data_IF_190355146278
#
_entry.id   IF_190355146278
#
_cell.length_a   1.000
_cell.length_b   1.000
_cell.length_c   1.000
_cell.angle_alpha   90.00
_cell.angle_beta   90.00
_cell.angle_gamma   90.00
#
_symmetry.space_group_name_H-M   'P 1'
#
loop_
_entity.id
_entity.type
_entity.pdbx_description
1 polymer ?
#
# COMPACT_ATOMS: atom_id res chain seq x y z
N UNK A 1 -27.80 15.08 -0.63
CA UNK A 1 -26.88 15.79 -1.81
C UNK A 1 -26.46 15.26 -2.29
N UNK A 2 -27.52 14.82 -3.16
CA UNK A 2 -27.55 13.75 -4.58
C UNK A 2 -27.08 14.35 -5.72
N UNK A 3 -26.40 15.66 -6.01
CA UNK A 3 -25.85 15.93 -6.98
C UNK A 3 -24.72 16.61 -7.24
N UNK A 4 -23.82 15.74 -6.48
CA UNK A 4 -22.09 15.71 -6.63
C UNK A 4 -21.72 14.46 -6.91
N UNK A 5 -21.03 14.49 -7.81
CA UNK A 5 -20.02 13.28 -8.31
C UNK A 5 -19.25 12.90 -6.92
N UNK A 6 -19.13 11.53 -6.94
CA UNK A 6 -18.75 10.76 -5.71
C UNK A 6 -17.44 10.42 -6.09
N UNK A 7 -16.24 11.28 -4.96
CA UNK A 7 -14.87 10.59 -5.16
C UNK A 7 -14.76 9.54 -4.44
N UNK A 8 -15.67 8.44 -4.06
CA UNK A 8 -15.23 7.30 -3.74
C UNK A 8 -14.36 6.04 -4.52
N UNK A 9 -13.14 5.61 -4.15
CA UNK A 9 -12.73 4.85 -4.71
C UNK A 9 -11.70 5.40 -5.86
N UNK A 10 -11.67 6.79 -5.58
CA UNK A 10 -10.79 7.08 -6.90
C UNK A 10 -9.02 6.99 -6.18
N UNK A 11 -8.50 6.71 -7.22
CA UNK A 11 -6.91 7.42 -6.97
C UNK A 11 -6.40 8.21 -7.55
N UNK A 12 -5.50 9.32 -6.86
CA UNK A 12 -4.68 9.86 -7.28
C UNK A 12 -3.11 10.03 -6.83
N UNK A 13 -2.26 10.93 -8.13
CA UNK A 13 -1.29 10.40 -8.31
C UNK A 13 -0.71 11.59 -6.97
N UNK A 14 0.62 10.75 -6.64
CA UNK A 14 1.57 11.11 -5.41
C UNK A 14 2.17 12.85 -5.73
N UNK A 15 1.68 13.37 -6.97
CA UNK A 15 2.29 14.25 -7.49
C UNK A 15 1.19 15.49 -6.80
N UNK A 16 0.02 15.23 -6.76
CA UNK A 16 -1.19 15.84 -6.37
C UNK A 16 -0.91 16.53 -5.11
N UNK A 17 0.00 16.18 -4.16
CA UNK A 17 0.19 16.72 -2.61
C UNK A 17 1.88 16.38 -2.72
N UNK A 18 2.56 17.62 -2.83
CA UNK A 18 3.94 17.23 -3.33
C UNK A 18 4.86 17.04 -1.71
N UNK A 19 5.74 16.19 -1.63
CA UNK A 19 6.46 16.03 -0.39
C UNK A 19 6.58 17.31 0.41
N UNK A 20 7.09 18.26 -0.31
CA UNK A 20 7.05 19.55 0.84
C UNK A 20 5.77 19.84 1.19
N UNK A 21 4.51 20.12 0.92
CA UNK A 21 3.03 20.14 1.44
C UNK A 21 2.94 18.37 2.43
N UNK A 22 3.46 17.42 2.03
CA UNK A 22 2.84 16.56 2.99
C UNK A 22 4.07 16.57 4.10
N UNK A 23 5.06 17.35 4.29
CA UNK A 23 5.87 17.31 5.48
C UNK A 23 5.02 18.69 6.54
N UNK A 24 4.75 19.84 5.45
CA UNK A 24 3.93 20.86 6.60
C UNK A 24 2.99 20.65 7.08
N UNK A 25 1.73 19.31 6.65
CA UNK A 25 0.77 19.09 7.42
C UNK A 25 1.34 18.05 8.49
N UNK A 26 2.40 17.38 8.47
CA UNK A 26 2.66 17.12 9.91
C UNK A 26 2.81 18.33 11.13
N UNK A 27 3.61 19.59 10.53
CA UNK A 27 3.80 20.13 11.71
C UNK A 27 2.60 21.46 11.51
N UNK A 28 1.74 21.55 10.85
CA UNK A 28 0.47 22.22 10.73
C UNK A 28 -0.31 21.20 10.14
N UNK A 29 -1.47 20.79 11.41
CA UNK A 29 -2.02 19.38 11.00
C UNK A 29 -3.60 20.29 10.30
N UNK A 30 -4.04 21.27 10.19
CA UNK A 30 -4.93 21.95 9.73
C UNK A 30 -4.59 23.08 8.70
N UNK A 31 -5.36 23.19 7.74
CA UNK A 31 -5.22 24.14 6.24
C UNK A 31 -6.78 24.20 6.39
N UNK A 32 -7.02 25.74 5.75
CA UNK A 32 -8.51 26.27 5.26
C UNK A 32 -8.03 26.80 4.21
N UNK A 33 -8.80 26.98 2.76
CA UNK A 33 -8.79 28.04 1.95
C UNK A 33 -10.18 28.43 1.94
N UNK A 34 -10.46 29.40 2.26
CA UNK A 34 -11.96 30.07 2.30
C UNK A 34 -12.82 29.86 1.20
N UNK A 35 -11.95 30.23 0.13
CA UNK A 35 -11.94 30.62 -1.94
C UNK A 35 -10.66 30.49 -2.13
N UNK A 36 -10.63 29.85 -3.43
CA UNK A 36 -9.42 29.73 -4.16
C UNK A 36 -8.95 30.48 -5.72
N UNK A 37 -9.89 31.46 -5.68
CA UNK A 37 -10.50 32.63 -6.69
C UNK A 37 -10.17 33.61 -6.08
N UNK A 38 -9.77 34.06 -4.62
CA UNK A 38 -9.60 35.34 -3.66
C UNK A 38 -8.02 35.83 -4.31
N UNK A 39 -7.70 36.93 -4.67
CA UNK A 39 -6.08 37.32 -4.87
C UNK A 39 -5.86 37.06 -3.84
N UNK A 40 -4.74 36.53 -3.53
CA UNK A 40 -3.55 37.49 -2.20
C UNK A 40 -3.13 38.28 -1.62
N UNK A 41 -3.11 38.35 -0.92
CA UNK A 41 -2.76 39.90 -0.02
C UNK A 41 -1.74 40.01 0.36
N UNK A 42 -0.44 40.81 -0.52
CA UNK A 42 0.65 40.89 -0.62
C UNK A 42 1.57 41.12 1.02
N UNK A 43 2.12 40.53 2.00
CA UNK A 43 2.55 41.03 3.35
C UNK A 43 3.87 41.88 3.19
N UNK A 44 3.65 43.09 3.85
CA UNK A 44 4.35 44.38 3.60
C UNK A 44 5.83 43.93 5.25
N UNK A 45 7.10 43.82 4.69
CA UNK A 45 8.00 43.54 5.50
C UNK A 45 8.81 44.68 5.15
N UNK A 46 9.70 44.63 6.21
CA UNK A 46 11.18 45.85 6.53
C UNK A 46 11.76 45.32 5.39
N UNK A 47 12.56 46.28 4.91
CA UNK A 47 13.80 46.00 4.38
C UNK A 47 15.32 45.85 4.96
N UNK A 48 14.59 45.64 6.24
CA UNK A 48 16.33 45.15 6.49
C UNK A 48 16.10 43.85 7.47
N UNK A 49 15.13 42.91 6.71
CA UNK A 49 15.03 41.07 6.73
C UNK A 49 15.84 40.85 5.84
N UNK A 50 16.68 39.97 6.41
CA UNK A 50 17.72 39.34 5.50
C UNK A 50 16.56 38.15 4.90
N UNK A 51 16.01 37.75 4.95
CA UNK A 51 14.84 37.27 4.48
C UNK A 51 13.22 37.39 5.05
N UNK A 52 12.89 36.71 3.73
CA UNK A 52 10.98 36.38 4.18
C UNK A 52 10.54 36.16 5.09
N UNK A 53 9.90 36.84 5.92
CA UNK A 53 8.81 35.92 6.99
C UNK A 53 8.55 34.43 6.52
N UNK A 54 8.52 33.26 7.40
CA UNK A 54 7.99 31.83 7.28
C UNK A 54 6.97 32.26 7.90
N UNK A 55 5.44 31.85 6.77
CA UNK A 55 3.96 31.38 7.12
C UNK A 55 3.98 30.71 7.48
N UNK A 56 4.91 29.34 7.33
CA UNK A 56 4.71 27.81 7.61
C UNK A 56 3.44 27.42 8.83
N UNK A 57 3.40 28.36 9.42
CA UNK A 57 2.34 28.41 10.76
C UNK A 57 1.37 29.66 10.30
N UNK A 58 1.13 30.03 9.38
CA UNK A 58 0.40 31.09 9.42
C UNK A 58 -1.09 30.22 9.00
N UNK A 59 -2.29 30.06 9.69
CA UNK A 59 -3.48 29.64 9.25
C UNK A 59 -4.84 30.53 8.17
N UNK A 60 -3.86 31.93 7.94
CA UNK A 60 -4.28 32.43 6.83
C UNK A 60 -3.03 32.59 5.53
N UNK A 61 -2.23 31.68 5.85
CA UNK A 61 -1.78 31.37 4.47
C UNK A 61 -1.89 30.90 2.71
N UNK A 62 -1.96 32.23 1.94
CA UNK A 62 -2.33 31.65 0.78
C UNK A 62 -1.90 30.88 -0.06
N UNK A 63 -3.05 29.53 -0.62
CA UNK A 63 -2.52 28.55 -1.34
C UNK A 63 -1.41 29.08 -2.76
N UNK A 64 -0.57 28.15 -3.10
CA UNK A 64 0.23 28.19 -4.07
C UNK A 64 -0.72 27.99 -5.57
N UNK A 65 -0.10 28.73 -6.67
CA UNK A 65 -0.76 29.10 -7.61
C UNK A 65 -1.80 27.78 -8.35
N UNK A 66 -0.85 26.61 -8.04
CA UNK A 66 -1.01 25.66 -8.95
C UNK A 66 -2.32 24.79 -8.64
N UNK A 67 -2.15 24.66 -6.84
CA UNK A 67 -3.06 23.98 -5.88
C UNK A 67 -4.44 24.70 -6.24
N UNK A 68 -4.42 26.32 -6.34
CA UNK A 68 -5.65 27.23 -6.35
C UNK A 68 -6.44 26.64 -7.78
N UNK A 69 -6.15 26.59 -8.59
CA UNK A 69 -6.16 26.00 -10.28
C UNK A 69 -6.38 24.46 -10.16
N UNK A 70 -5.99 23.98 -9.52
CA UNK A 70 -6.28 22.47 -9.41
C UNK A 70 -7.81 21.95 -8.74
N UNK A 71 -8.09 23.15 -7.09
CA UNK A 71 -9.06 23.45 -6.53
C UNK A 71 -10.34 23.69 -7.64
N UNK A 72 -10.39 24.99 -8.27
CA UNK A 72 -11.08 25.23 -9.24
C UNK A 72 -11.23 24.19 -10.28
N UNK A 73 -10.48 23.72 -10.90
CA UNK A 73 -10.71 22.71 -11.47
C UNK A 73 -11.42 21.76 -11.20
N UNK A 74 -11.55 21.14 -9.94
CA UNK A 74 -12.35 20.42 -9.06
C UNK A 74 -13.50 20.61 -8.73
N UNK A 75 -14.04 22.04 -8.81
CA UNK A 75 -14.59 22.46 -8.75
C UNK A 75 -15.08 23.00 -7.04
N UNK A 76 -13.78 22.84 -6.46
CA UNK A 76 -14.00 22.86 -4.93
C UNK A 76 -13.58 24.45 -5.06
N UNK A 77 -14.44 24.99 -4.22
CA UNK A 77 -14.26 26.89 -4.32
C UNK A 77 -13.03 27.05 -2.86
N UNK A 78 -13.93 26.33 -2.00
CA UNK A 78 -13.15 26.30 -0.20
C UNK A 78 -13.24 24.87 0.04
N UNK A 79 -11.57 24.82 1.15
CA UNK A 79 -11.53 23.46 1.35
C UNK A 79 -10.78 23.37 2.72
N UNK A 80 -11.11 22.74 3.29
CA UNK A 80 -10.51 22.21 4.87
C UNK A 80 -9.74 20.69 4.73
N UNK A 81 -8.42 20.80 4.86
CA UNK A 81 -7.58 19.78 4.74
C UNK A 81 -7.05 19.65 6.40
N UNK A 82 -7.47 18.41 7.64
CA UNK A 82 -6.82 17.78 8.65
C UNK A 82 -6.02 16.92 8.50
N UNK A 83 -4.89 16.63 9.04
CA UNK A 83 -3.65 15.98 8.73
C UNK A 83 -4.28 14.78 9.86
N UNK A 84 -4.23 13.37 9.32
CA UNK A 84 -4.16 12.37 9.99
C UNK A 84 -2.74 11.82 10.54
N UNK A 85 -2.36 11.69 11.62
CA UNK A 85 -1.17 11.68 11.73
C UNK A 85 -1.13 10.61 13.09
N UNK A 86 0.13 9.26 12.48
CA UNK A 86 0.22 8.33 13.05
C UNK A 86 1.52 8.16 13.78
N UNK A 87 1.81 7.52 15.40
CA UNK A 87 3.08 7.26 16.03
C UNK A 87 3.90 6.09 15.07
N UNK A 88 4.76 6.36 14.43
CA UNK A 88 5.68 4.98 13.81
C UNK A 88 6.21 4.56 14.89
N UNK A 89 5.79 3.29 15.65
CA UNK A 89 6.73 2.23 16.10
C UNK A 89 7.53 1.78 14.81
N UNK A 90 8.92 2.05 15.26
CA UNK A 90 10.27 1.92 13.98
C UNK A 90 10.12 0.62 13.37
N UNK A 91 10.48 1.24 11.91
CA UNK A 91 11.10 0.61 10.83
C UNK A 91 11.37 1.09 9.36
N UNK A 92 10.76 2.62 9.72
CA UNK A 92 11.48 3.22 7.97
C UNK A 92 12.41 3.67 8.25
N UNK A 93 13.35 4.09 8.94
CA UNK A 93 14.38 4.51 9.66
C UNK A 93 14.92 4.35 10.89
N UNK A 94 16.09 3.95 10.72
CA UNK A 94 16.74 3.51 12.23
C UNK A 94 17.20 4.64 13.23
N UNK A 95 16.64 5.74 13.12
CA UNK A 95 17.45 6.93 13.94
C UNK A 95 15.97 7.15 14.70
N UNK A 96 14.85 7.73 14.37
CA UNK A 96 13.92 7.68 15.38
C UNK A 96 12.84 6.85 15.82
N UNK A 97 12.77 6.36 17.14
CA UNK A 97 12.09 5.48 17.79
C UNK A 97 10.40 6.33 17.43
N UNK A 98 10.06 7.66 17.83
CA UNK A 98 8.76 8.06 17.45
C UNK A 98 9.10 9.07 16.66
N UNK A 99 8.99 8.85 15.46
CA UNK A 99 8.78 9.51 13.99
C UNK A 99 7.49 10.05 13.92
N UNK A 100 6.60 10.93 14.06
CA UNK A 100 5.43 11.04 13.29
C UNK A 100 5.26 10.94 12.14
N UNK A 101 4.55 9.89 11.36
CA UNK A 101 4.30 9.83 10.12
C UNK A 101 2.61 10.40 9.80
N UNK A 102 2.11 10.65 8.55
CA UNK A 102 1.15 11.53 8.31
C UNK A 102 0.57 10.27 7.17
N UNK A 103 -0.67 9.76 7.75
CA UNK A 103 -1.23 8.74 7.64
C UNK A 103 -1.82 8.88 6.17
N UNK A 104 -2.61 9.81 6.17
CA UNK A 104 -3.64 10.56 5.25
C UNK A 104 -4.26 11.99 5.94
N UNK A 105 -5.10 12.39 4.61
CA UNK A 105 -5.86 13.57 5.24
C UNK A 105 -7.71 13.23 5.34
N UNK A 106 -8.55 13.85 6.02
CA UNK A 106 -9.80 14.23 6.07
C UNK A 106 -9.40 15.84 5.45
N UNK A 107 -10.25 15.61 3.97
CA UNK A 107 -10.27 16.60 2.94
C UNK A 107 -11.68 17.38 3.04
N UNK A 108 -12.67 17.85 3.35
CA UNK A 108 -13.70 18.78 3.33
C UNK A 108 -13.16 20.11 1.86
N UNK A 109 -14.64 19.28 0.80
CA UNK A 109 -14.74 20.62 -0.04
C UNK A 109 -15.86 21.15 -0.10
N UNK A 110 -16.00 22.20 -0.41
CA UNK A 110 -17.34 22.88 -0.81
C UNK A 110 -17.42 24.12 -2.05
N UNK A 111 -17.88 24.15 -2.86
CA UNK A 111 -18.47 24.59 -4.15
C UNK A 111 -18.64 25.69 -4.05
N UNK A 112 -18.69 26.51 -2.64
CA UNK A 112 -18.70 28.25 -2.54
C UNK A 112 -17.86 28.23 -1.54
N UNK A 113 -17.97 29.65 -1.37
CA UNK A 113 -16.71 30.10 -0.69
C UNK A 113 -17.01 30.14 1.20
N UNK A 114 -16.28 29.21 2.01
CA UNK A 114 -16.82 29.09 3.13
C UNK A 114 -15.41 29.19 4.24
N UNK A 115 -16.06 30.05 4.85
CA UNK A 115 -15.16 30.41 6.39
C UNK A 115 -15.80 29.21 7.52
N UNK A 116 -14.39 28.63 8.28
CA UNK A 116 -14.89 28.26 9.47
C UNK A 116 -14.27 29.00 10.19
N UNK A 117 -14.95 29.32 11.40
CA UNK A 117 -14.51 29.79 12.55
C UNK A 117 -13.10 28.57 13.74
N UNK A 118 -12.29 29.34 13.97
CA UNK A 118 -10.94 29.12 14.75
C UNK A 118 -11.82 27.63 15.61
N UNK A 119 -12.17 28.33 16.62
CA UNK A 119 -12.69 26.75 17.85
C UNK A 119 -13.06 25.57 17.12
N UNK A 120 -13.96 25.78 16.07
CA UNK A 120 -14.54 25.10 15.31
C UNK A 120 -13.36 23.63 14.73
N UNK A 121 -12.06 24.77 13.71
CA UNK A 121 -11.61 23.80 13.41
C UNK A 121 -10.26 23.28 15.12
N UNK A 122 -10.46 23.99 15.51
CA UNK A 122 -9.72 23.66 17.19
C UNK A 122 -10.19 21.91 17.06
N UNK A 123 -11.51 22.34 17.27
CA UNK A 123 -12.27 20.72 17.93
C UNK A 123 -11.95 19.78 16.97
N UNK A 124 -12.02 19.96 15.59
CA UNK A 124 -11.79 19.19 14.47
C UNK A 124 -10.13 18.49 14.44
N UNK A 125 -9.30 19.52 15.30
CA UNK A 125 -7.88 19.04 14.82
C UNK A 125 -8.09 17.92 16.31
N UNK A 126 -8.39 18.34 17.33
CA UNK A 126 -8.62 17.62 18.28
C UNK A 126 -9.21 16.34 18.00
N UNK A 127 -10.74 16.04 17.07
CA UNK A 127 -10.99 14.33 16.56
C UNK A 127 -10.04 14.18 15.52
N UNK A 128 -9.02 14.99 14.78
CA UNK A 128 -8.07 13.99 14.22
C UNK A 128 -7.05 13.03 15.41
N UNK A 129 -6.61 13.77 16.11
CA UNK A 129 -6.11 12.75 17.23
C UNK A 129 -6.45 11.65 17.58
N UNK A 130 -7.61 12.20 18.35
CA UNK A 130 -8.32 11.00 18.83
C UNK A 130 -8.65 9.67 17.53
N UNK A 131 -8.91 10.40 16.57
CA UNK A 131 -8.94 9.08 14.94
C UNK A 131 -7.93 8.58 14.89
N UNK A 132 -6.89 9.66 14.50
CA UNK A 132 -4.91 8.97 14.73
C UNK A 132 -4.75 7.63 15.72
N UNK A 133 -5.18 8.20 17.28
CA UNK A 133 -4.93 7.23 18.20
C UNK A 133 -5.91 5.87 17.77
N UNK A 134 -7.21 5.73 17.82
CA UNK A 134 -7.67 4.58 17.07
C UNK A 134 -7.15 3.58 16.30
N UNK A 135 -7.02 4.84 14.93
CA UNK A 135 -6.00 4.02 13.80
C UNK A 135 -4.84 3.34 14.24
N UNK A 136 -4.00 3.81 15.03
CA UNK A 136 -2.32 2.86 15.87
C UNK A 136 -3.16 1.71 16.39
N UNK A 137 -4.29 1.90 17.08
CA UNK A 137 -4.98 1.01 17.91
C UNK A 137 -5.02 -0.67 16.65
N UNK A 138 -6.01 0.12 15.82
CA UNK A 138 -6.21 -1.19 14.68
C UNK A 138 -4.88 -1.14 13.92
N UNK A 139 -3.94 -0.61 13.91
CA UNK A 139 -2.75 -1.02 13.04
C UNK A 139 -1.79 -2.13 13.58
N UNK A 140 -1.56 -1.59 15.07
CA UNK A 140 -0.79 -2.89 16.51
C UNK A 140 -2.02 -4.39 16.20
N UNK A 141 -2.92 -3.92 16.29
CA UNK A 141 -4.06 -5.55 16.10
C UNK A 141 -3.65 -6.29 15.14
N UNK A 142 -3.00 -5.52 13.91
CA UNK A 142 -3.20 -6.11 12.68
C UNK A 142 -1.53 -6.86 12.48
N UNK A 143 -0.69 -5.77 13.23
CA UNK A 143 0.30 -6.21 13.26
C UNK A 143 0.32 -7.39 14.39
N UNK A 144 0.03 -7.45 15.57
CA UNK A 144 -0.37 -8.83 15.94
C UNK A 144 -1.12 -9.93 15.53
N UNK A 145 -2.19 -9.90 14.97
CA UNK A 145 -2.74 -10.86 14.28
C UNK A 145 -1.18 -11.40 13.24
N UNK A 146 -0.77 -10.43 12.32
CA UNK A 146 0.09 -11.09 11.89
C UNK A 146 1.38 -12.10 11.94
N UNK A 147 1.69 -11.49 13.20
CA UNK A 147 2.83 -12.12 14.33
C UNK A 147 2.60 -13.88 14.60
N UNK A 148 1.27 -13.20 14.99
CA UNK A 148 0.76 -14.50 15.53
C UNK A 148 0.67 -15.62 14.09
N UNK A 149 -0.05 -15.42 13.20
CA UNK A 149 0.21 -15.79 12.05
C UNK A 149 1.39 -16.31 11.59
N UNK A 150 2.55 -15.63 11.49
CA UNK A 150 3.84 -15.82 11.45
C UNK A 150 4.19 -17.21 12.29
N UNK A 151 4.08 -16.91 13.98
CA UNK A 151 4.47 -17.76 14.83
C UNK A 151 3.61 -19.47 14.14
N UNK A 152 2.44 -19.53 13.93
CA UNK A 152 1.65 -20.29 13.45
C UNK A 152 2.38 -21.40 12.59
N UNK A 153 2.42 -20.85 11.53
CA UNK A 153 3.23 -20.85 10.43
C UNK A 153 4.63 -21.34 9.80
N UNK A 154 5.11 -20.73 11.28
CA UNK A 154 6.56 -21.37 11.91
C UNK A 154 6.42 -22.98 12.30
N UNK A 155 5.77 -22.55 13.46
CA UNK A 155 5.17 -24.16 13.90
C UNK A 155 4.86 -25.22 12.88
N UNK A 156 4.18 -24.57 12.01
CA UNK A 156 3.90 -25.58 10.64
C UNK A 156 5.01 -26.13 10.20
N UNK A 157 6.03 -25.36 9.83
CA UNK A 157 7.33 -25.83 9.23
C UNK A 157 7.93 -26.73 10.17
N UNK A 158 7.92 -26.58 11.57
CA UNK A 158 8.60 -27.39 12.50
C UNK A 158 8.18 -28.86 11.77
N UNK A 159 6.61 -29.14 12.08
CA UNK A 159 5.95 -30.14 11.90
C UNK A 159 6.13 -31.19 10.96
N UNK A 160 6.22 -29.86 9.46
CA UNK A 160 6.17 -30.79 8.28
C UNK A 160 7.97 -31.62 8.09
N UNK A 161 8.68 -30.48 8.76
CA UNK A 161 10.22 -30.50 8.50
C UNK A 161 10.76 -32.43 9.59
N UNK A 162 9.51 -32.63 10.53
CA UNK A 162 9.63 -33.82 11.04
C UNK A 162 8.96 -35.16 10.23
N UNK A 163 8.76 -34.68 9.49
CA UNK A 163 7.95 -35.73 8.20
C UNK A 163 8.89 -36.90 7.68
N UNK A 164 8.78 -37.92 7.92
CA UNK A 164 10.03 -39.05 7.22
C UNK A 164 9.83 -38.62 5.45
N UNK A 165 8.53 -38.51 4.92
CA UNK A 165 8.76 -38.24 3.64
C UNK A 165 8.61 -36.36 2.89
N UNK A 166 9.12 -36.85 2.29
CA UNK A 166 9.09 -34.98 1.67
C UNK A 166 7.61 -34.80 0.73
N UNK A 167 7.33 -36.03 0.57
CA UNK A 167 5.95 -36.12 -0.32
C UNK A 167 4.83 -35.73 1.00
N UNK A 168 4.95 -35.98 2.31
CA UNK A 168 4.10 -35.55 3.38
C UNK A 168 3.87 -34.16 3.34
N UNK A 169 4.65 -33.25 3.33
CA UNK A 169 4.59 -31.67 2.92
C UNK A 169 3.37 -31.80 1.98
N UNK A 170 2.77 -32.35 1.24
CA UNK A 170 1.59 -32.24 0.20
C UNK A 170 0.30 -33.21 0.50
N UNK A 171 0.93 -34.31 1.10
CA UNK A 171 -0.55 -35.07 1.03
C UNK A 171 -1.02 -35.12 2.68
N UNK A 172 -0.23 -34.74 3.51
CA UNK A 172 -0.77 -34.99 4.91
C UNK A 172 -1.15 -33.15 5.63
N UNK A 173 -2.25 -33.02 6.36
CA UNK A 173 -2.65 -32.07 6.61
C UNK A 173 -1.91 -31.29 8.33
N UNK A 174 -1.52 -30.60 8.15
CA UNK A 174 -1.49 -29.27 7.19
C UNK A 174 -0.47 -29.77 6.08
N UNK A 175 -0.82 -28.90 4.78
CA UNK A 175 -0.56 -28.79 3.61
C UNK A 175 0.48 -27.86 3.54
N UNK A 176 0.88 -27.68 2.49
CA UNK A 176 1.87 -26.30 1.49
C UNK A 176 1.10 -25.30 1.55
N UNK A 177 -0.60 -25.48 1.21
CA UNK A 177 -1.06 -24.45 0.68
C UNK A 177 -1.70 -23.87 2.27
N UNK A 178 -1.39 -24.45 3.04
CA UNK A 178 -2.03 -23.63 4.86
C UNK A 178 -0.65 -22.34 4.95
N UNK A 179 0.71 -22.39 4.55
CA UNK A 179 1.82 -21.93 4.72
C UNK A 179 1.73 -20.40 4.03
N UNK A 180 1.15 -20.44 2.83
CA UNK A 180 1.08 -19.38 1.96
C UNK A 180 -0.56 -19.61 1.36
N UNK A 181 -1.25 -17.97 1.86
CA UNK A 181 -2.68 -17.83 0.84
C UNK A 181 -2.18 -18.24 -0.66
N UNK A 182 -3.02 -19.27 -0.78
CA UNK A 182 -2.89 -19.48 -2.29
C UNK A 182 -4.29 -20.23 -2.70
N UNK A 183 -4.03 -20.57 -4.58
CA UNK A 183 -5.09 -21.16 -5.13
C UNK A 183 -4.86 -22.46 -5.23
N UNK A 184 -3.83 -22.98 -5.61
CA UNK A 184 -2.43 -23.79 -5.51
C UNK A 184 -1.67 -23.91 -5.24
N UNK A 185 -0.77 -25.12 -4.86
CA UNK A 185 0.60 -25.61 -4.93
C UNK A 185 1.12 -26.81 -5.25
N UNK A 186 2.15 -26.92 -5.76
CA UNK A 186 2.74 -28.07 -5.86
C UNK A 186 4.20 -28.48 -5.50
N UNK A 187 4.68 -30.09 -5.69
CA UNK A 187 6.06 -30.19 -4.96
C UNK A 187 6.16 -31.06 -6.49
N UNK A 188 7.10 -30.55 -7.03
CA UNK A 188 8.21 -31.15 -8.32
C UNK A 188 9.57 -31.78 -7.37
N UNK A 189 9.12 -33.20 -7.73
CA UNK A 189 10.52 -33.90 -6.59
C UNK A 189 11.27 -34.97 -7.23
N UNK A 190 12.19 -35.12 -6.94
CA UNK A 190 12.80 -36.60 -8.16
C UNK A 190 11.99 -36.80 -9.39
N UNK A 191 11.79 -35.93 -10.18
CA UNK A 191 11.31 -36.30 -11.51
C UNK A 191 9.38 -36.65 -11.90
N UNK A 192 8.98 -36.70 -10.38
CA UNK A 192 7.41 -36.53 -10.18
C UNK A 192 6.61 -35.67 -9.54
N UNK A 193 5.85 -35.11 -10.45
CA UNK A 193 5.10 -33.92 -10.01
C UNK A 193 3.54 -34.16 -8.53
N UNK A 194 3.68 -33.63 -7.86
CA UNK A 194 2.52 -33.66 -6.56
C UNK A 194 1.76 -32.22 -6.62
N UNK A 195 0.53 -31.84 -7.19
CA UNK A 195 -0.14 -31.03 -7.24
C UNK A 195 -1.20 -30.87 -6.02
N UNK A 196 -2.13 -29.79 -5.91
CA UNK A 196 -3.15 -29.56 -4.58
C UNK A 196 -3.72 -28.17 -5.01
N UNK A 197 -4.62 -28.29 -5.68
CA UNK A 197 -5.50 -26.91 -5.36
C UNK A 197 -5.50 -26.56 -7.15
N UNK A 198 -5.70 -25.56 -7.42
CA UNK A 198 -5.73 -24.84 -8.87
C UNK A 198 -4.08 -24.86 -8.88
N UNK A 199 -3.97 -25.41 -9.91
CA UNK A 199 -2.37 -26.02 -10.44
C UNK A 199 -2.29 -25.96 -12.62
N UNK A 200 -0.67 -25.91 -12.60
CA UNK A 200 -0.48 -26.17 -14.57
C UNK A 200 -0.95 -27.31 -14.55
N UNK A 201 -0.51 -28.25 -15.57
CA UNK A 201 -0.83 -29.23 -15.70
C UNK A 201 1.02 -29.88 -15.71
N UNK A 202 1.15 -31.26 -15.54
CA UNK A 202 2.55 -31.64 -15.65
C UNK A 202 3.19 -31.24 -16.74
N UNK A 203 2.76 -30.94 -17.96
CA UNK A 203 3.46 -30.63 -19.35
C UNK A 203 4.41 -29.04 -18.85
N UNK A 204 3.12 -28.44 -18.84
CA UNK A 204 3.31 -26.59 -18.04
C UNK A 204 4.17 -26.51 -17.01
N UNK A 205 4.33 -27.50 -16.12
CA UNK A 205 4.71 -26.92 -14.82
C UNK A 205 6.89 -27.63 -15.73
N UNK A 206 6.98 -28.50 -16.67
CA UNK A 206 7.95 -28.92 -16.72
C UNK A 206 8.69 -27.98 -17.60
N UNK A 207 7.53 -27.03 -18.66
CA UNK A 207 8.22 -26.04 -19.32
C UNK A 207 8.72 -24.56 -18.50
N UNK A 208 7.53 -24.65 -17.65
CA UNK A 208 8.30 -23.74 -16.24
C UNK A 208 9.58 -23.46 -15.72
N UNK A 209 9.77 -24.94 -14.83
CA UNK A 209 10.98 -25.47 -14.87
C UNK A 209 12.18 -25.24 -15.89
N UNK A 210 12.10 -25.93 -17.08
CA UNK A 210 13.00 -25.30 -18.11
C UNK A 210 13.20 -23.91 -18.41
N UNK A 211 12.20 -22.67 -18.50
CA UNK A 211 12.41 -21.52 -18.32
C UNK A 211 12.92 -21.28 -16.95
N UNK A 212 12.57 -21.84 -15.76
CA UNK A 212 13.79 -20.94 -14.29
C UNK A 212 15.12 -21.89 -14.45
N UNK A 213 15.40 -22.53 -15.03
CA UNK A 213 16.98 -22.83 -15.11
C UNK A 213 17.60 -21.90 -16.15
N UNK A 214 16.82 -21.40 -17.33
CA UNK A 214 17.51 -21.07 -18.58
C UNK A 214 17.65 -19.57 -17.99
N UNK A 215 16.68 -19.05 -16.96
CA UNK A 215 16.68 -17.59 -16.76
C UNK A 215 17.06 -17.32 -15.50
N UNK A 216 16.74 -18.29 -14.53
CA UNK A 216 16.74 -17.43 -12.98
C UNK A 216 17.56 -18.86 -11.56
N UNK A 217 18.30 -19.78 -12.97
CA UNK A 217 19.12 -20.63 -12.42
C UNK A 217 20.22 -20.34 -11.30
N UNK A 218 20.82 -19.14 -11.31
CA UNK A 218 21.73 -18.47 -10.02
C UNK A 218 20.62 -18.15 -9.09
N UNK A 219 19.46 -17.79 -9.01
CA UNK A 219 18.82 -17.50 -7.75
C UNK A 219 17.97 -18.49 -7.08
N UNK A 220 17.69 -18.05 -5.50
CA UNK A 220 17.10 -19.65 -4.60
C UNK A 220 15.56 -19.62 -4.82
N UNK A 221 15.32 -19.04 -5.88
CA UNK A 221 13.79 -19.33 -6.43
C UNK A 221 13.26 -17.39 -7.11
N UNK A 222 11.97 -17.47 -7.19
CA UNK A 222 11.32 -16.37 -7.88
C UNK A 222 9.74 -16.13 -7.33
N UNK A 223 9.35 -15.04 -6.92
CA UNK A 223 7.90 -14.20 -6.62
C UNK A 223 7.90 -13.51 -7.75
N UNK A 224 6.46 -13.75 -7.90
CA UNK A 224 6.26 -12.72 -9.05
C UNK A 224 4.23 -12.90 -9.26
N UNK A 225 4.13 -11.74 -9.36
CA UNK A 225 1.70 -11.30 -9.21
C UNK A 225 1.44 -11.76 -10.69
N UNK A 226 3.05 -11.66 -11.85
CA UNK A 226 2.24 -11.74 -13.30
C UNK A 226 3.59 -12.36 -13.77
N UNK A 227 3.04 -14.06 -14.10
CA UNK A 227 4.04 -14.93 -14.85
C UNK A 227 4.06 -14.05 -16.53
N UNK A 228 3.66 -13.76 -16.78
CA UNK A 228 3.41 -12.59 -18.55
C UNK A 228 4.41 -11.22 -18.57
N UNK A 229 4.52 -10.81 -17.37
CA UNK A 229 5.56 -9.60 -17.26
C UNK A 229 6.73 -9.98 -16.48
N UNK A 230 6.70 -10.82 -15.89
CA UNK A 230 8.44 -11.65 -15.71
C UNK A 230 8.86 -12.52 -16.60
N UNK A 231 8.18 -12.47 -18.03
CA UNK A 231 9.01 -13.06 -18.97
C UNK A 231 8.56 -14.24 -19.38
N UNK A 232 7.77 -15.30 -18.87
CA UNK A 232 7.21 -16.18 -19.10
C UNK A 232 6.60 -16.64 -20.57
N UNK A 233 7.29 -17.23 -21.44
CA UNK A 233 6.50 -17.14 -22.77
C UNK A 233 5.39 -17.87 -23.34
N UNK A 234 5.10 -18.88 -22.08
CA UNK A 234 3.44 -19.99 -21.69
C UNK A 234 2.72 -19.44 -21.02
N UNK A 235 3.05 -18.05 -20.88
CA UNK A 235 2.00 -17.56 -19.91
C UNK A 235 0.15 -17.38 -20.15
N UNK A 236 0.38 -17.13 -21.52
CA UNK A 236 -1.07 -16.84 -22.01
C UNK A 236 -1.54 -18.29 -21.71
N UNK A 237 -1.24 -19.35 -22.13
CA UNK A 237 -1.83 -20.47 -22.13
C UNK A 237 -2.26 -21.35 -20.82
N UNK A 238 -1.47 -20.73 -19.40
CA UNK A 238 -1.93 -20.76 -18.23
C UNK A 238 -3.74 -20.27 -18.22
N UNK A 239 -3.41 -19.05 -18.57
CA UNK A 239 -4.76 -18.46 -18.63
C UNK A 239 -5.05 -17.67 -17.37
N UNK A 240 -6.82 -17.16 -16.88
CA UNK A 240 -6.61 -16.90 -15.61
C UNK A 240 -6.61 -17.44 -14.45
N UNK A 241 -6.62 -18.68 -14.52
CA UNK A 241 -6.36 -19.42 -13.51
C UNK A 241 -4.93 -19.55 -12.86
N UNK A 242 -3.94 -19.11 -13.60
CA UNK A 242 -2.51 -19.21 -12.86
C UNK A 242 -2.00 -18.04 -13.73
N UNK A 243 -1.90 -16.92 -12.96
CA UNK A 243 -1.07 -15.77 -13.23
C UNK A 243 -0.33 -15.40 -12.10
N UNK A 244 -0.02 -15.67 -10.97
CA UNK A 244 0.41 -15.56 -9.87
C UNK A 244 1.73 -16.43 -9.65
N UNK A 245 2.90 -16.76 -9.10
CA UNK A 245 3.67 -17.79 -8.81
C UNK A 245 4.58 -17.24 -8.01
N UNK A 246 5.15 -18.07 -6.88
CA UNK A 246 6.08 -18.03 -6.02
C UNK A 246 6.60 -19.44 -6.28
N UNK A 247 8.02 -19.72 -6.63
CA UNK A 247 8.70 -21.08 -6.41
C UNK A 247 9.95 -20.69 -5.72
N UNK A 248 10.21 -21.81 -4.98
CA UNK A 248 11.39 -22.02 -4.08
C UNK A 248 12.04 -23.46 -4.14
N UNK A 249 13.27 -23.42 -4.21
CA UNK A 249 14.38 -24.26 -4.97
C UNK A 249 14.59 -25.32 -3.90
N UNK A 250 14.40 -26.45 -3.54
CA UNK A 250 14.96 -27.50 -2.95
C UNK A 250 16.44 -27.47 -3.24
N UNK A 251 16.70 -28.68 -4.30
CA UNK A 251 17.74 -28.55 -5.12
C UNK A 251 17.80 -28.25 -6.51
N UNK A 252 18.90 -27.91 -7.13
CA UNK A 252 18.66 -27.61 -8.49
C UNK A 252 17.47 -28.30 -9.51
N UNK A 253 17.14 -29.42 -8.99
CA UNK A 253 16.09 -30.18 -9.60
C UNK A 253 14.55 -30.30 -8.93
N UNK A 254 14.77 -30.15 -7.75
CA UNK A 254 13.31 -29.94 -7.20
C UNK A 254 12.65 -28.75 -6.36
N UNK A 255 11.75 -28.77 -6.96
CA UNK A 255 10.73 -27.06 -6.51
C UNK A 255 9.68 -27.41 -5.72
N UNK A 256 9.35 -26.21 -5.10
CA UNK A 256 8.12 -25.95 -4.21
C UNK A 256 7.48 -24.72 -5.05
N UNK A 257 6.18 -24.78 -5.31
CA UNK A 257 5.34 -24.17 -6.11
C UNK A 257 4.04 -23.44 -5.21
N UNK A 258 3.93 -22.37 -5.20
CA UNK A 258 2.44 -21.44 -4.93
C UNK A 258 2.02 -20.81 -6.05
N UNK A 259 0.77 -20.56 -6.74
CA UNK A 259 0.22 -20.52 -7.51
C UNK A 259 -1.19 -19.83 -6.69
N UNK A 260 -1.68 -18.33 -7.88
CA UNK A 260 -2.39 -17.49 -7.67
C UNK A 260 -3.11 -17.48 -8.78
N UNK A 261 -4.89 -17.70 -8.88
CA UNK A 261 -5.69 -17.13 -10.27
C UNK A 261 -5.32 -15.71 -10.03
N UNK A 262 -5.71 -14.81 -11.35
CA UNK A 262 -6.02 -13.73 -11.78
C UNK A 262 -6.74 -12.71 -10.96
N UNK A 263 -6.38 -12.03 -10.29
CA UNK A 263 -7.44 -10.91 -9.44
C UNK A 263 -7.39 -9.74 -10.00
N UNK A 264 -8.62 -9.46 -10.82
CA UNK A 264 -8.69 -7.94 -11.48
C UNK A 264 -8.62 -7.09 -10.04
N UNK A 265 -7.61 -6.42 -10.38
CA UNK A 265 -7.40 -4.75 -9.20
C UNK A 265 -7.77 -3.96 -10.53
N UNK A 266 -9.35 -3.82 -10.11
CA UNK A 266 -9.58 -2.56 -11.08
C UNK A 266 -9.05 -1.19 -10.13
N UNK A 267 -8.32 -0.59 -10.60
CA UNK A 267 -8.11 0.97 -10.55
C UNK A 267 -8.70 1.99 -11.17
N UNK A 268 -9.23 3.07 -10.38
CA UNK A 268 -10.38 4.16 -11.13
C UNK A 268 -9.25 4.98 -10.24
N UNK A 269 -9.00 5.72 -11.75
CA UNK A 269 -7.96 7.28 -11.37
C UNK A 269 -9.12 8.33 -11.35
N UNK A 270 -8.77 9.44 -10.78
CA UNK A 270 -9.58 11.02 -10.66
C UNK A 270 -8.71 11.63 -11.56
#
# INVERSE_FOLDING_TARGET
CDDLEPYLGLHYPATDIPQASRFLFKQNRVRMIVDCNATPVRVIQDESLMQPLCLVGSTLRAPHGCHSQYMANMGSIASLALAVVINSSGDDDGINRNAMKLWGLVVCHHTSARSIPFPLRYACEFLMQAFGLQLNMELQLAAQLSEKHILRTQTLLCDMLLRESPTGIVTQSPSIMDLVKCDGAALYYQGKYWPVGVTPTEAQIKDIVEWLSACHGDSTGLSTDSLADAGYPGAAALGDAVCGMAVAYITPRDFLFWFRSHTAKEVKWG
#
